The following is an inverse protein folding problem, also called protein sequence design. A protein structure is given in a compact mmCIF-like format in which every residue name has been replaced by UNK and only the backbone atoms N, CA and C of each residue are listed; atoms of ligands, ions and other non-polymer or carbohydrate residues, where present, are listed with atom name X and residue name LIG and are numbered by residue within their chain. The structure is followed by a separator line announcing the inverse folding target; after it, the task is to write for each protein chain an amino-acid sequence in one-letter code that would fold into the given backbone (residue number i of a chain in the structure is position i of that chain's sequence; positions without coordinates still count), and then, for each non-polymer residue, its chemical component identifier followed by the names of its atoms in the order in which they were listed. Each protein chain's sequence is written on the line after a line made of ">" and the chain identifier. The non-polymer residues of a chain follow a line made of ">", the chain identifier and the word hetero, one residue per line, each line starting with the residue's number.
data_IF_883452755084
#
_entry.id   IF_883452755084
#
_cell.length_a   1.000
_cell.length_b   1.000
_cell.length_c   1.000
_cell.angle_alpha   90.00
_cell.angle_beta   90.00
_cell.angle_gamma   90.00
#
_symmetry.space_group_name_H-M   'P 1'
#
loop_
_entity.id
_entity.type
_entity.pdbx_description
1 polymer ?
#
# COMPACT_ATOMS: atom_id res chain seq x y z
N UNK A 1 -6.67 3.28 -16.96
CA UNK A 1 -6.25 3.23 -15.26
C UNK A 1 -4.51 3.83 -15.30
N UNK A 2 -5.08 4.92 -13.71
CA UNK A 2 -4.19 5.21 -13.39
C UNK A 2 -3.04 4.51 -12.04
N UNK A 3 -1.94 5.31 -12.30
CA UNK A 3 -1.08 4.63 -11.21
C UNK A 3 -0.05 5.39 -10.88
N UNK A 4 0.84 5.00 -9.79
CA UNK A 4 2.21 5.98 -8.80
C UNK A 4 2.82 4.41 -8.79
N UNK A 5 4.42 4.47 -9.13
CA UNK A 5 4.75 3.82 -8.76
C UNK A 5 6.07 4.25 -7.97
N UNK A 6 6.08 3.58 -6.73
CA UNK A 6 7.85 4.08 -5.92
C UNK A 6 7.95 2.92 -5.55
N UNK A 7 9.72 3.38 -5.78
CA UNK A 7 10.61 2.04 -4.85
C UNK A 7 10.98 2.90 -3.85
N UNK A 8 10.35 2.10 -2.52
CA UNK A 8 10.92 2.64 -0.81
C UNK A 8 11.53 1.77 -0.05
N UNK A 9 12.18 1.65 0.95
CA UNK A 9 12.85 0.94 1.81
C UNK A 9 12.12 0.92 3.13
N UNK A 10 11.94 -0.52 3.51
CA UNK A 10 11.62 -0.68 4.99
C UNK A 10 12.77 -0.05 6.37
N UNK A 11 12.41 -0.59 7.23
CA UNK A 11 13.28 -0.57 8.77
C UNK A 11 14.49 -1.25 8.50
N UNK A 12 14.38 -2.53 7.74
CA UNK A 12 15.27 -3.36 7.68
C UNK A 12 16.17 -2.50 6.36
N UNK A 13 16.23 -1.84 5.68
CA UNK A 13 17.01 -1.33 4.47
C UNK A 13 16.54 -2.20 3.08
N UNK A 14 15.49 -2.93 3.21
CA UNK A 14 15.44 -3.76 2.82
C UNK A 14 14.21 -2.88 1.24
N UNK A 15 14.51 -2.96 -0.14
CA UNK A 15 13.56 -2.06 -1.30
C UNK A 15 12.31 -3.11 -1.22
N UNK A 16 11.05 -2.12 -1.52
CA UNK A 16 9.89 -2.73 -2.10
C UNK A 16 9.48 -1.82 -2.84
N UNK A 17 8.83 -2.57 -4.06
CA UNK A 17 8.08 -1.38 -5.28
C UNK A 17 6.41 -1.30 -4.53
N UNK A 18 6.17 -0.29 -4.73
CA UNK A 18 4.98 -0.01 -3.97
C UNK A 18 4.24 0.68 -4.96
N UNK A 19 3.08 0.19 -5.54
CA UNK A 19 2.28 0.72 -6.38
C UNK A 19 1.01 0.93 -6.56
N UNK A 20 0.28 2.54 -6.42
CA UNK A 20 -1.28 2.87 -5.91
C UNK A 20 -1.69 2.79 -7.69
N UNK A 21 -2.75 1.91 -7.62
CA UNK A 21 -3.24 1.80 -8.87
C UNK A 21 -4.78 2.14 -8.81
N UNK A 22 -5.25 3.20 -9.67
CA UNK A 22 -6.66 3.11 -9.61
C UNK A 22 -7.22 3.12 -11.11
N UNK A 23 -8.74 2.64 -10.78
CA UNK A 23 -9.22 1.86 -12.13
C UNK A 23 -10.89 2.40 -12.05
N UNK A 24 -10.97 3.36 -13.37
CA UNK A 24 -12.10 4.12 -13.58
C UNK A 24 -12.63 3.52 -14.80
N UNK A 25 -14.02 3.65 -14.13
CA UNK A 25 -15.07 2.87 -15.86
C UNK A 25 -15.88 4.03 -15.44
N UNK A 26 -16.24 4.71 -16.86
CA UNK A 26 -17.55 5.72 -16.90
C UNK A 26 -17.24 6.21 -15.86
N UNK A 27 -16.32 7.11 -15.69
CA UNK A 27 -16.27 8.56 -14.80
C UNK A 27 -16.24 7.64 -13.21
N UNK A 28 -16.88 6.55 -12.78
CA UNK A 28 -16.59 6.06 -11.28
C UNK A 28 -15.11 5.14 -11.31
N UNK A 29 -14.80 5.75 -10.37
CA UNK A 29 -13.53 4.87 -9.41
C UNK A 29 -14.36 3.43 -8.87
N UNK A 30 -13.45 2.00 -9.82
CA UNK A 30 -13.72 0.86 -9.42
C UNK A 30 -13.01 0.27 -8.47
N UNK A 31 -12.01 0.30 -8.14
CA UNK A 31 -10.77 0.04 -7.44
C UNK A 31 -9.87 1.29 -7.32
N UNK A 32 -9.45 0.75 -5.99
CA UNK A 32 -8.00 1.80 -5.45
C UNK A 32 -7.05 0.32 -4.47
N UNK A 33 -5.99 0.55 -5.38
CA UNK A 33 -5.46 -1.06 -4.89
C UNK A 33 -4.05 -0.28 -4.50
N UNK A 34 -3.18 -0.92 -3.83
CA UNK A 34 -1.85 -0.94 -3.24
C UNK A 34 -1.40 -2.05 -3.77
N UNK A 35 -0.08 -2.40 -4.30
CA UNK A 35 0.47 -3.80 -4.76
C UNK A 35 1.67 -3.58 -3.75
N UNK A 36 2.40 -4.61 -3.13
CA UNK A 36 3.47 -4.45 -2.50
C UNK A 36 4.43 -5.43 -3.22
N UNK A 37 5.70 -5.12 -3.70
CA UNK A 37 6.17 -6.16 -4.09
C UNK A 37 7.43 -6.51 -3.57
N UNK A 38 8.03 -7.33 -2.42
CA UNK A 38 8.99 -7.57 -2.01
C UNK A 38 10.14 -7.95 -2.38
N UNK A 39 11.40 -8.25 -2.12
CA UNK A 39 12.39 -9.11 -2.45
C UNK A 39 12.17 -10.66 -2.54
N UNK A 40 12.53 -11.60 -3.40
CA UNK A 40 12.52 -12.97 -3.90
C UNK A 40 12.45 -13.52 -2.11
N UNK A 41 11.62 -14.42 -1.93
CA UNK A 41 12.33 -15.31 -0.44
C UNK A 41 11.33 -14.57 0.71
N UNK A 42 10.99 -13.74 0.57
CA UNK A 42 10.07 -12.60 1.47
C UNK A 42 8.66 -12.58 1.27
N UNK A 43 7.63 -13.40 2.00
CA UNK A 43 6.42 -14.20 2.05
C UNK A 43 5.52 -13.18 2.95
N UNK A 44 4.37 -12.67 2.56
CA UNK A 44 3.12 -12.36 2.93
C UNK A 44 2.63 -12.76 3.10
N UNK A 45 2.06 -12.91 4.53
CA UNK A 45 1.35 -12.95 5.18
C UNK A 45 -0.25 -12.82 5.09
N UNK A 46 -0.81 -13.66 4.47
CA UNK A 46 -2.50 -13.75 4.06
C UNK A 46 -3.50 -13.94 4.88
N UNK A 47 -4.68 -14.16 5.59
CA UNK A 47 -5.21 -12.56 4.45
C UNK A 47 -5.25 -11.71 5.81
N UNK A 48 -4.09 -11.50 6.21
CA UNK A 48 -3.97 -10.28 7.05
C UNK A 48 -3.94 -8.81 6.87
N UNK A 49 -4.82 -7.61 7.15
CA UNK A 49 -4.84 -6.25 6.65
C UNK A 49 -3.52 -5.49 6.63
N UNK A 50 -3.11 -4.63 6.01
CA UNK A 50 -2.18 -3.46 6.29
C UNK A 50 -2.30 -2.43 7.37
N UNK A 51 -1.79 -2.23 8.05
CA UNK A 51 -2.14 -1.21 8.99
C UNK A 51 -1.95 0.19 8.55
N UNK A 52 -1.92 1.00 8.67
CA UNK A 52 -1.59 2.14 8.01
C UNK A 52 -1.69 3.42 8.91
N UNK A 53 -0.72 3.95 9.47
CA UNK A 53 -0.55 5.44 10.56
C UNK A 53 0.37 6.30 9.74
N UNK A 54 -0.31 7.58 10.53
CA UNK A 54 0.51 8.79 10.24
C UNK A 54 0.85 9.31 11.66
N UNK A 55 2.14 8.97 11.32
CA UNK A 55 2.29 9.65 13.30
C UNK A 55 2.31 8.74 14.25
N UNK A 56 2.06 8.68 15.00
CA UNK A 56 1.13 8.18 16.13
C UNK A 56 -0.41 7.64 15.90
N UNK A 57 -0.94 8.47 15.34
CA UNK A 57 -2.23 8.42 14.84
C UNK A 57 -2.28 6.97 13.92
N UNK A 58 -3.24 6.01 13.87
CA UNK A 58 -3.81 4.76 12.99
C UNK A 58 -4.81 5.31 12.57
N UNK A 59 -4.68 5.35 10.96
CA UNK A 59 -5.63 5.93 9.94
C UNK A 59 -6.79 5.05 9.91
N UNK A 60 -6.01 3.50 9.63
CA UNK A 60 -6.93 2.43 9.48
C UNK A 60 -6.19 1.03 8.96
N UNK A 61 -6.88 -0.21 8.54
CA UNK A 61 -6.58 -1.26 8.04
C UNK A 61 -7.05 -1.25 6.88
N UNK A 62 -6.16 -1.60 5.62
CA UNK A 62 -6.26 -1.86 4.41
C UNK A 62 -6.65 -3.19 4.35
N UNK A 63 -7.83 -3.87 3.26
CA UNK A 63 -7.99 -5.33 3.39
C UNK A 63 -7.22 -5.94 2.76
N UNK A 64 -6.55 -7.33 3.09
CA UNK A 64 -6.08 -7.88 1.92
C UNK A 64 -7.19 -8.21 0.90
N UNK A 65 -6.35 -8.63 -0.18
CA UNK A 65 -7.28 -8.66 -1.26
C UNK A 65 -6.99 -10.00 -2.40
N UNK A 66 -6.25 -10.56 -1.48
CA UNK A 66 -5.44 -11.62 -1.88
C UNK A 66 -6.05 -12.76 -2.46
N UNK A 67 -6.08 -13.50 -3.27
CA UNK A 67 -6.57 -14.68 -4.03
C UNK A 67 -5.63 -15.63 -4.38
N UNK A 68 -6.03 -16.75 -3.88
CA UNK A 68 -5.10 -18.22 -3.77
C UNK A 68 -4.04 -18.33 -5.02
N UNK A 69 -4.65 -18.02 -6.10
CA UNK A 69 -3.98 -18.11 -7.55
C UNK A 69 -3.13 -17.42 -7.91
N UNK A 70 -3.34 -16.22 -7.89
CA UNK A 70 -2.57 -15.01 -8.66
C UNK A 70 -1.38 -14.33 -8.44
N UNK A 71 -0.97 -14.52 -7.18
CA UNK A 71 0.04 -13.87 -6.51
C UNK A 71 1.37 -14.27 -6.21
N UNK A 72 2.54 -14.07 -6.42
CA UNK A 72 3.65 -14.41 -5.72
C UNK A 72 3.86 -14.28 -4.24
N UNK A 73 4.53 -15.01 -3.52
CA UNK A 73 4.41 -14.86 -2.21
C UNK A 73 5.04 -13.56 -1.84
N UNK A 74 5.72 -12.88 -2.43
CA UNK A 74 6.57 -11.78 -2.02
C UNK A 74 5.87 -10.77 -2.52
N UNK A 75 4.64 -10.95 -2.68
CA UNK A 75 3.41 -9.35 -3.53
C UNK A 75 2.11 -9.69 -2.71
N UNK A 76 1.61 -8.45 -2.13
CA UNK A 76 0.41 -8.24 -1.42
C UNK A 76 -0.24 -7.16 -2.30
N UNK A 77 -1.74 -7.22 -2.32
CA UNK A 77 -2.11 -6.37 -2.48
C UNK A 77 -3.46 -5.85 -1.68
N UNK A 78 -3.61 -4.46 -1.40
CA UNK A 78 -5.05 -4.05 -0.07
C UNK A 78 -5.65 -2.91 -0.66
N UNK A 79 -6.82 -3.31 -0.69
CA UNK A 79 -7.61 -2.07 -0.91
C UNK A 79 -7.45 -0.94 0.23
N UNK A 80 -7.20 -0.11 -1.20
CA UNK A 80 -6.78 1.45 0.13
C UNK A 80 -8.09 2.44 -0.18
N UNK A 81 -8.78 2.69 -1.11
CA UNK A 81 -9.84 3.33 -1.19
C UNK A 81 -10.40 3.96 -0.22
N UNK A 82 -10.59 3.34 1.10
CA UNK A 82 -11.26 3.90 2.31
C UNK A 82 -9.74 4.72 3.35
N UNK A 83 -8.75 4.23 2.93
CA UNK A 83 -7.39 4.52 3.73
C UNK A 83 -7.01 6.28 3.26
N UNK A 84 -7.35 6.07 1.91
CA UNK A 84 -6.90 7.57 1.24
C UNK A 84 -7.25 8.54 1.23
N UNK A 85 -8.89 8.29 1.41
CA UNK A 85 -9.88 9.28 1.72
C UNK A 85 -9.63 9.93 2.56
N UNK A 86 -8.87 9.14 3.90
CA UNK A 86 -9.03 9.67 5.24
C UNK A 86 -7.47 10.49 5.00
N UNK A 87 -6.73 10.57 3.97
CA UNK A 87 -5.46 11.34 4.37
C UNK A 87 -5.69 12.90 3.77
N UNK A 88 -5.57 13.61 4.90
CA UNK A 88 -5.81 14.85 4.75
C UNK A 88 -4.51 15.98 4.39
N UNK A 89 -3.46 15.30 4.35
CA UNK A 89 -2.28 16.12 4.28
C UNK A 89 -0.65 15.14 3.47
N UNK A 90 0.27 15.92 3.23
CA UNK A 90 1.08 15.08 2.71
C UNK A 90 2.20 14.87 3.52
N UNK A 91 1.11 14.15 4.86
CA UNK A 91 2.76 13.85 5.71
C UNK A 91 2.90 12.18 5.52
N UNK A 92 4.11 12.02 6.11
CA UNK A 92 4.38 10.99 5.91
C UNK A 92 3.56 9.74 6.32
N UNK A 93 3.30 8.52 5.47
CA UNK A 93 2.78 7.13 6.42
C UNK A 93 3.75 6.20 6.42
N UNK A 94 3.35 5.33 7.67
CA UNK A 94 3.98 4.28 7.94
C UNK A 94 2.99 3.32 7.63
N UNK A 95 3.63 2.30 7.11
CA UNK A 95 2.72 1.20 6.66
C UNK A 95 3.66 -0.32 7.21
N UNK A 96 2.50 -1.23 8.13
CA UNK A 96 2.83 -2.31 8.73
C UNK A 96 2.51 -3.25 7.71
N UNK A 97 3.65 -4.32 7.16
CA UNK A 97 3.25 -5.10 6.44
C UNK A 97 3.47 -6.33 7.05
N UNK A 98 2.31 -7.13 6.96
CA UNK A 98 2.71 -8.67 7.61
C UNK A 98 3.51 -9.85 7.12
N UNK A 99 4.54 -9.79 7.62
CA UNK A 99 5.26 -10.68 6.91
C UNK A 99 5.87 -11.58 7.96
N UNK A 100 5.75 -13.18 7.16
CA UNK A 100 6.03 -14.43 7.74
C UNK A 100 7.21 -14.09 8.53
N UNK A 101 7.41 -14.89 9.82
CA UNK A 101 9.06 -14.91 10.74
C UNK A 101 9.12 -13.73 10.60
N UNK A 102 8.58 -12.46 10.55
CA UNK A 102 9.18 -11.14 11.14
C UNK A 102 8.26 -10.71 12.17
N UNK A 103 8.08 -9.81 13.30
CA UNK A 103 7.40 -9.19 13.61
C UNK A 103 6.81 -8.32 13.40
N UNK A 104 7.18 -7.06 12.43
CA UNK A 104 6.52 -6.17 11.89
C UNK A 104 7.85 -5.66 10.91
N UNK A 105 7.28 -5.48 9.23
CA UNK A 105 7.52 -4.67 8.35
C UNK A 105 7.00 -3.51 8.30
N UNK A 106 7.77 -2.55 8.82
CA UNK A 106 7.86 -1.35 8.98
C UNK A 106 8.13 -0.40 7.21
N UNK A 107 7.05 0.45 6.63
CA UNK A 107 7.51 0.90 5.66
C UNK A 107 7.44 2.18 5.62
N UNK A 108 7.94 3.12 5.55
CA UNK A 108 7.61 4.93 5.58
C UNK A 108 7.55 5.64 4.19
N UNK A 109 6.27 5.43 3.69
CA UNK A 109 5.81 6.60 2.57
C UNK A 109 6.10 7.79 2.93
N UNK A 110 7.21 8.53 2.30
CA UNK A 110 7.76 9.97 2.47
C UNK A 110 6.39 11.12 1.71
N UNK A 111 6.41 12.18 2.24
CA UNK A 111 5.37 13.17 2.03
C UNK A 111 5.21 13.40 0.50
N UNK A 112 6.55 13.48 -0.48
CA UNK A 112 6.30 13.14 -1.50
C UNK A 112 5.48 11.93 -2.40
N UNK A 113 5.53 11.10 -1.76
CA UNK A 113 4.94 10.08 -2.31
C UNK A 113 3.24 9.94 -1.82
N UNK A 114 3.06 10.18 -0.63
CA UNK A 114 1.46 10.55 -0.22
C UNK A 114 1.20 11.86 -1.20
N UNK A 115 1.88 12.55 -1.27
CA UNK A 115 1.13 13.99 -2.43
C UNK A 115 1.07 13.03 -3.67
N UNK A 116 1.68 12.41 -4.41
CA UNK A 116 1.03 11.87 -5.50
C UNK A 116 0.18 11.03 -5.15
N UNK A 117 0.20 10.06 -4.60
CA UNK A 117 -1.34 9.35 -4.16
C UNK A 117 -2.68 10.04 -4.21
N UNK A 118 -2.41 11.35 -3.17
CA UNK A 118 -3.51 12.32 -3.29
C UNK A 118 -4.07 12.84 -4.90
N UNK A 119 -3.01 13.23 -5.76
CA UNK A 119 -3.14 14.01 -6.38
C UNK A 119 -3.88 12.87 -7.44
N UNK A 120 -2.97 11.08 -7.44
CA UNK A 120 -3.91 10.01 -8.16
C UNK A 120 -5.75 9.59 -7.90
N UNK A 121 -6.01 9.91 -6.89
CA UNK A 121 -7.65 9.92 -6.35
C UNK A 121 -8.43 11.15 -7.22
N UNK A 122 -7.64 11.98 -7.16
CA UNK A 122 -8.42 13.64 -7.76
C UNK A 122 -8.66 13.13 -9.62
N UNK A 123 -7.52 12.17 -10.07
CA UNK A 123 -7.55 12.42 -11.72
C UNK A 123 -8.77 10.92 -12.18
N UNK A 124 -9.53 12.03 -12.75
CA UNK A 124 -10.43 11.03 -13.50
C UNK A 124 -10.22 10.75 -15.38
#
# INVERSE_FOLDING_TARGET
>A
MFRSVQSLRDTDDKAWQVVLYKRVKSGVVKSLNLRLVGFPGTEIHHPIPLKVAAGKREIGKANDIWNESDLPINVGEYDFKSIITQVESNRPLRLNLPVKNQKETELLVPPFAVREWRLLLDRN
#
